data_IF_681352909350
#
_entry.id   IF_681352909350
#
_cell.length_a   1.000
_cell.length_b   1.000
_cell.length_c   1.000
_cell.angle_alpha   90.00
_cell.angle_beta   90.00
_cell.angle_gamma   90.00
#
_symmetry.space_group_name_H-M   'P 1'
#
loop_
_entity.id
_entity.type
_entity.pdbx_description
1 polymer ?
#
# COMPACT_ATOMS: atom_id res chain seq x y z
N UNK A 1 21.81 6.27 -21.07
CA UNK A 1 20.30 6.45 -22.04
C UNK A 1 19.49 6.15 -20.38
N UNK A 2 18.74 6.99 -20.18
CA UNK A 2 17.57 7.02 -19.05
C UNK A 2 16.32 6.82 -19.99
N UNK A 3 15.38 6.33 -18.57
CA UNK A 3 14.21 5.54 -19.41
C UNK A 3 13.18 6.81 -19.94
N UNK A 4 13.22 8.10 -20.21
CA UNK A 4 12.37 9.22 -20.23
C UNK A 4 13.58 9.23 -22.03
N UNK A 5 14.77 9.27 -22.48
CA UNK A 5 15.63 9.24 -23.45
C UNK A 5 14.85 8.02 -24.25
N UNK A 6 14.93 6.84 -23.74
CA UNK A 6 13.72 5.82 -24.48
C UNK A 6 12.63 6.29 -25.28
N UNK A 7 11.60 7.19 -24.08
CA UNK A 7 10.57 7.51 -24.07
C UNK A 7 10.24 8.36 -25.27
N UNK A 8 11.10 9.03 -25.43
CA UNK A 8 11.35 10.36 -26.85
C UNK A 8 12.08 9.89 -27.86
N UNK A 9 12.69 8.84 -27.69
CA UNK A 9 13.28 7.82 -28.75
C UNK A 9 12.49 7.41 -29.44
N UNK A 10 11.48 6.89 -29.09
CA UNK A 10 10.68 5.78 -29.52
C UNK A 10 9.11 6.07 -29.52
N UNK A 11 9.28 7.19 -29.29
CA UNK A 11 7.52 8.01 -29.50
C UNK A 11 6.47 7.24 -28.74
N UNK A 12 7.37 6.69 -27.20
CA UNK A 12 6.16 6.15 -26.38
C UNK A 12 5.89 7.22 -25.21
N UNK A 13 4.08 7.34 -25.38
CA UNK A 13 3.04 8.23 -24.88
C UNK A 13 3.34 8.23 -23.37
N UNK A 14 3.12 6.94 -23.26
CA UNK A 14 2.74 6.88 -21.86
C UNK A 14 4.06 6.55 -21.07
N UNK A 15 4.23 7.54 -20.24
CA UNK A 15 4.48 7.85 -19.11
C UNK A 15 5.74 6.38 -18.29
N UNK A 16 4.72 5.89 -17.68
CA UNK A 16 4.99 4.06 -17.17
C UNK A 16 5.09 3.23 -18.35
N UNK A 17 4.52 3.38 -19.70
CA UNK A 17 5.08 1.99 -20.39
C UNK A 17 6.19 1.22 -20.37
N UNK A 18 7.28 2.44 -20.73
CA UNK A 18 8.50 1.22 -20.28
C UNK A 18 8.92 0.72 -19.01
N UNK A 19 8.22 1.17 -17.83
CA UNK A 19 8.07 0.73 -16.29
C UNK A 19 7.98 -0.62 -16.43
N UNK A 20 6.21 -0.53 -17.26
CA UNK A 20 5.56 -1.71 -16.90
C UNK A 20 6.04 -3.02 -18.01
N UNK A 21 7.04 -2.55 -18.89
CA UNK A 21 7.77 -3.56 -19.59
C UNK A 21 8.46 -4.40 -18.85
N UNK A 22 9.41 -2.97 -18.26
CA UNK A 22 10.78 -4.09 -17.62
C UNK A 22 10.04 -4.55 -16.16
N UNK A 23 9.06 -4.25 -15.42
CA UNK A 23 8.13 -5.34 -14.74
C UNK A 23 7.34 -6.23 -15.07
N UNK A 24 7.28 -6.52 -16.66
CA UNK A 24 6.45 -7.94 -17.47
C UNK A 24 7.72 -8.34 -18.19
N UNK A 25 8.50 -8.08 -18.40
CA UNK A 25 9.20 -8.47 -19.55
C UNK A 25 11.10 -8.59 -19.28
N UNK A 26 10.86 -7.71 -18.38
CA UNK A 26 12.49 -7.52 -18.29
C UNK A 26 13.37 -8.54 -16.70
N UNK A 27 14.78 -8.59 -17.12
CA UNK A 27 15.48 -9.28 -16.20
C UNK A 27 14.96 -9.37 -14.75
N UNK A 28 14.19 -9.90 -14.14
CA UNK A 28 14.18 -9.60 -12.65
C UNK A 28 15.40 -9.96 -11.54
N UNK A 29 15.88 -10.52 -12.04
CA UNK A 29 17.65 -10.42 -10.97
C UNK A 29 18.14 -9.16 -11.78
N UNK A 30 18.21 -8.31 -12.60
CA UNK A 30 19.06 -7.17 -12.89
C UNK A 30 18.17 -6.04 -12.30
N UNK A 31 16.82 -6.13 -12.09
CA UNK A 31 16.00 -5.19 -11.61
C UNK A 31 16.30 -5.15 -10.01
N UNK A 32 16.48 -3.70 -9.32
CA UNK A 32 16.97 -3.97 -7.83
C UNK A 32 15.52 -3.96 -7.33
N UNK A 33 15.02 -5.01 -7.34
CA UNK A 33 13.36 -5.53 -6.73
C UNK A 33 13.81 -6.31 -5.31
N UNK A 34 14.00 -4.90 -4.21
CA UNK A 34 13.62 -5.83 -2.82
C UNK A 34 12.53 -6.45 -2.72
N UNK A 35 12.46 -7.72 -2.93
CA UNK A 35 11.61 -9.04 -2.66
C UNK A 35 11.53 -9.31 -1.39
N UNK A 36 10.35 -8.74 -0.15
CA UNK A 36 10.15 -9.17 0.73
C UNK A 36 9.14 -10.71 0.87
N UNK A 37 9.79 -11.68 1.26
CA UNK A 37 9.16 -12.89 1.36
C UNK A 37 8.33 -13.16 2.64
N UNK A 38 6.78 -13.21 2.57
CA UNK A 38 6.00 -12.95 3.36
C UNK A 38 5.22 -14.10 3.28
N UNK A 39 5.42 -14.84 4.29
CA UNK A 39 4.26 -16.67 4.16
C UNK A 39 2.91 -16.57 4.29
N UNK A 40 2.15 -16.76 3.86
CA UNK A 40 0.74 -16.68 3.98
C UNK A 40 -0.17 -16.32 5.00
N UNK A 41 1.08 -17.35 6.40
CA UNK A 41 -0.21 -16.79 7.54
C UNK A 41 0.43 -15.78 7.91
N UNK A 42 1.20 -14.70 7.93
CA UNK A 42 1.77 -13.40 8.59
C UNK A 42 0.82 -12.58 7.98
N UNK A 43 0.35 -12.48 6.22
CA UNK A 43 -0.06 -12.04 5.53
C UNK A 43 -1.67 -12.23 6.00
N UNK A 44 -2.34 -13.14 6.90
CA UNK A 44 -3.52 -13.13 7.22
C UNK A 44 -3.60 -12.32 8.48
N UNK A 45 -1.91 -12.89 9.15
CA UNK A 45 -2.69 -12.10 10.81
C UNK A 45 -2.58 -10.34 10.76
N UNK A 46 -1.61 -10.14 9.43
CA UNK A 46 -1.61 -8.72 9.45
C UNK A 46 -3.00 -8.11 9.20
N UNK A 47 -3.65 -8.53 8.13
CA UNK A 47 -5.40 -8.72 8.20
C UNK A 47 -6.15 -8.56 9.35
N UNK A 48 -6.34 -9.44 9.71
CA UNK A 48 -6.80 -9.51 11.04
C UNK A 48 -6.65 -8.82 11.96
N UNK A 49 -5.42 -8.17 12.17
CA UNK A 49 -4.78 -7.37 13.26
C UNK A 49 -5.44 -5.86 12.48
N UNK A 50 -5.66 -5.56 11.57
CA UNK A 50 -5.88 -4.12 10.85
C UNK A 50 -7.07 -4.34 10.91
N UNK A 51 -8.47 -5.48 10.97
CA UNK A 51 -9.48 -5.08 11.17
C UNK A 51 -10.17 -4.94 12.74
N UNK A 52 -9.44 -6.20 13.59
CA UNK A 52 -9.44 -5.58 15.30
C UNK A 52 -9.20 -4.48 15.30
N UNK A 53 -7.76 -3.55 14.81
CA UNK A 53 -7.62 -2.19 15.12
C UNK A 53 -9.02 -1.21 14.88
N UNK A 54 -9.69 -1.55 13.80
CA UNK A 54 -10.28 -0.77 13.14
C UNK A 54 -11.62 -0.44 14.20
N UNK A 55 -12.21 -1.83 14.13
CA UNK A 55 -13.12 -2.06 15.65
C UNK A 55 -12.66 -1.41 16.55
N UNK A 56 -11.95 -1.66 17.61
CA UNK A 56 -11.33 -1.14 18.79
C UNK A 56 -11.34 0.15 18.86
N UNK A 57 -11.10 1.20 17.30
CA UNK A 57 -11.29 2.42 16.96
C UNK A 57 -12.25 3.24 17.58
N UNK A 58 -13.03 2.35 16.88
CA UNK A 58 -14.75 2.64 16.48
C UNK A 58 -15.09 2.28 18.19
N UNK A 59 -15.27 1.49 18.70
CA UNK A 59 -15.82 1.33 20.03
C UNK A 59 -15.05 2.31 20.45
N UNK A 60 -13.55 2.55 21.00
CA UNK A 60 -13.29 4.27 21.48
C UNK A 60 -13.88 5.09 21.23
N UNK A 61 -13.99 5.52 19.96
CA UNK A 61 -14.49 6.42 19.33
C UNK A 61 -16.32 6.76 20.24
N UNK A 62 -16.62 5.88 19.86
CA UNK A 62 -18.37 5.77 20.74
C UNK A 62 -18.63 6.03 22.11
N UNK A 63 -17.26 5.42 22.65
CA UNK A 63 -17.12 5.39 24.46
C UNK A 63 -16.67 7.08 24.81
N UNK A 64 -15.92 7.50 24.03
CA UNK A 64 -15.44 8.72 24.19
C UNK A 64 -16.60 9.89 23.93
N UNK A 65 -17.24 9.67 22.92
CA UNK A 65 -18.07 10.52 22.71
C UNK A 65 -18.88 10.54 23.31
N UNK A 66 -19.51 9.27 24.33
CA UNK A 66 -20.68 9.02 25.08
C UNK A 66 -20.32 9.83 26.28
N UNK A 67 -18.84 9.41 26.58
CA UNK A 67 -18.22 9.84 28.13
C UNK A 67 -18.36 11.58 27.80
N UNK A 68 -18.05 12.07 27.20
CA UNK A 68 -18.29 13.80 26.61
C UNK A 68 -19.74 14.13 27.23
N UNK A 69 -20.22 13.63 26.30
CA UNK A 69 -21.82 13.96 26.59
C UNK A 69 -22.28 14.03 28.06
N UNK A 70 -21.93 12.69 28.68
CA UNK A 70 -22.06 12.90 29.54
C UNK A 70 -21.34 14.04 31.08
N UNK A 71 -20.55 13.97 30.83
CA UNK A 71 -19.69 15.34 31.14
C UNK A 71 -20.19 16.92 31.02
N UNK A 72 -20.89 17.06 29.98
CA UNK A 72 -21.96 18.51 29.60
C UNK A 72 -23.33 18.66 30.12
N UNK A 73 -23.72 17.40 30.33
CA UNK A 73 -25.09 17.36 31.24
C UNK A 73 -25.15 17.46 32.49
N UNK A 74 -24.24 17.01 33.13
CA UNK A 74 -23.29 17.49 34.49
C UNK A 74 -23.38 18.58 34.86
#
# INVERSE_FOLDING_TARGET
MSIEDCRRKYDIKGGSTIQNWLEKYGKNHLLNKVVRVETKDEVREIELLRKELAALKKAYAELALENKVNQTVI
#
